data_IF_146268493558
#
_entry.id   IF_146268493558
#
_cell.length_a   1.000
_cell.length_b   1.000
_cell.length_c   1.000
_cell.angle_alpha   90.00
_cell.angle_beta   90.00
_cell.angle_gamma   90.00
#
_symmetry.space_group_name_H-M   'P 1'
#
loop_
_entity.id
_entity.type
_entity.pdbx_description
1 polymer ?
#
# COMPACT_ATOMS: atom_id res chain seq x y z
N UNK A 1 -13.62 -24.47 -8.66
CA UNK A 1 -12.12 -24.31 -9.40
C UNK A 1 -11.59 -23.66 -10.07
N UNK A 2 -12.50 -22.66 -11.60
CA UNK A 2 -12.66 -21.49 -12.42
C UNK A 2 -11.97 -20.63 -11.84
N UNK A 3 -12.70 -19.93 -10.82
CA UNK A 3 -12.57 -18.39 -10.10
C UNK A 3 -11.33 -18.55 -9.37
N UNK A 4 -10.95 -19.08 -8.49
CA UNK A 4 -9.57 -19.58 -7.64
C UNK A 4 -8.22 -19.48 -8.42
N UNK A 5 -8.37 -20.30 -10.04
CA UNK A 5 -7.75 -19.96 -11.18
C UNK A 5 -7.21 -18.53 -11.05
N UNK A 6 -8.24 -17.40 -11.78
CA UNK A 6 -8.29 -16.07 -12.46
C UNK A 6 -7.27 -15.51 -11.03
N UNK A 7 -8.16 -15.66 -10.45
CA UNK A 7 -7.70 -14.66 -8.78
C UNK A 7 -6.09 -14.61 -8.86
N UNK A 8 -5.39 -16.24 -8.94
CA UNK A 8 -3.96 -16.38 -9.08
C UNK A 8 -3.41 -16.11 -9.69
N UNK A 9 -3.55 -16.07 -10.89
CA UNK A 9 -3.02 -15.89 -12.53
C UNK A 9 -2.72 -13.63 -12.21
N UNK A 10 -3.68 -13.59 -11.79
CA UNK A 10 -4.18 -11.59 -11.59
C UNK A 10 -2.94 -11.34 -10.74
N UNK A 11 -2.84 -12.00 -9.70
CA UNK A 11 -1.15 -11.60 -8.40
C UNK A 11 -0.33 -11.53 -8.76
N UNK A 12 0.33 -13.09 -10.44
CA UNK A 12 1.05 -12.72 -10.92
C UNK A 12 1.26 -11.66 -11.37
N UNK A 13 0.33 -11.63 -12.26
CA UNK A 13 0.20 -10.19 -13.14
C UNK A 13 0.50 -9.08 -12.91
N UNK A 14 0.24 -8.71 -11.63
CA UNK A 14 0.53 -7.46 -10.55
C UNK A 14 1.63 -7.48 -10.27
N UNK A 15 2.24 -8.33 -9.95
CA UNK A 15 3.94 -8.59 -9.39
C UNK A 15 4.34 -7.99 -10.88
N UNK A 16 4.24 -8.69 -11.59
CA UNK A 16 5.42 -8.72 -12.74
C UNK A 16 4.95 -6.63 -13.27
N UNK A 17 3.53 -6.67 -13.51
CA UNK A 17 3.36 -4.84 -13.81
C UNK A 17 3.94 -3.80 -12.81
N UNK A 18 4.12 -4.41 -11.38
CA UNK A 18 4.49 -3.65 -10.64
C UNK A 18 6.24 -3.49 -10.38
N UNK A 19 7.05 -4.46 -10.85
CA UNK A 19 8.14 -4.10 -11.40
C UNK A 19 8.46 -3.81 -12.79
N UNK A 20 7.70 -3.97 -13.64
CA UNK A 20 7.83 -3.10 -14.78
C UNK A 20 7.49 -1.47 -14.68
N UNK A 21 6.47 -1.27 -13.22
CA UNK A 21 6.21 0.24 -13.41
C UNK A 21 7.44 0.61 -12.20
N UNK A 22 8.35 -0.06 -11.98
CA UNK A 22 9.44 0.63 -11.03
C UNK A 22 9.08 0.62 -9.28
N UNK A 23 8.29 -0.25 -8.92
CA UNK A 23 7.86 -0.54 -7.74
C UNK A 23 8.91 -1.35 -6.99
N UNK A 24 9.43 -1.57 -5.78
CA UNK A 24 10.08 -2.31 -5.02
C UNK A 24 9.20 -3.22 -4.43
N UNK A 25 8.83 -4.46 -4.77
CA UNK A 25 7.73 -5.76 -3.80
C UNK A 25 7.84 -6.49 -3.10
N UNK A 26 6.94 -6.81 -2.26
CA UNK A 26 7.15 -8.16 -1.55
C UNK A 26 5.89 -9.07 -1.72
N UNK A 27 5.96 -10.59 -1.15
CA UNK A 27 4.68 -11.42 -1.18
C UNK A 27 4.44 -11.05 0.47
N UNK A 28 2.71 -11.24 0.05
CA UNK A 28 2.23 -11.52 1.42
C UNK A 28 1.37 -12.24 1.31
N UNK A 29 1.42 -12.72 2.48
CA UNK A 29 0.94 -14.51 2.99
C UNK A 29 -0.40 -14.07 3.13
N UNK A 30 -1.27 -15.57 2.48
CA UNK A 30 -2.31 -15.59 2.76
C UNK A 30 -3.13 -15.21 3.61
N UNK A 31 -4.59 -14.62 3.74
CA UNK A 31 -4.83 -13.94 5.05
C UNK A 31 -4.94 -13.16 5.96
N UNK A 32 -3.20 -12.91 5.54
CA UNK A 32 -2.65 -11.80 6.61
C UNK A 32 -2.09 -10.57 5.67
N UNK A 33 -1.35 -9.32 6.49
CA UNK A 33 -1.25 -8.21 6.08
C UNK A 33 0.38 -8.49 6.35
N UNK A 34 1.05 -9.64 6.49
CA UNK A 34 2.56 -9.16 6.54
C UNK A 34 3.25 -9.90 5.28
N UNK A 35 4.36 -9.81 5.49
CA UNK A 35 5.23 -10.54 4.24
C UNK A 35 5.18 -11.81 4.96
N UNK A 36 5.20 -12.83 4.11
CA UNK A 36 5.63 -14.41 4.17
C UNK A 36 6.87 -14.59 4.11
N UNK A 37 8.28 -14.00 4.08
CA UNK A 37 9.41 -13.90 4.09
C UNK A 37 10.11 -13.55 4.68
N UNK A 38 11.25 -14.35 5.79
CA UNK A 38 11.85 -13.54 6.64
C UNK A 38 13.14 -12.58 6.55
N UNK A 39 12.88 -11.06 6.19
CA UNK A 39 14.39 -10.55 6.31
C UNK A 39 13.55 -9.37 4.49
N UNK A 40 12.54 -9.39 5.02
CA UNK A 40 11.62 -8.84 3.42
C UNK A 40 12.03 -7.79 3.23
N UNK A 41 12.39 -6.65 4.03
CA UNK A 41 12.61 -5.24 4.02
C UNK A 41 14.26 -5.30 3.47
N UNK A 42 14.64 -6.19 3.04
CA UNK A 42 16.13 -6.49 1.82
C UNK A 42 15.72 -6.94 0.86
N UNK A 43 14.61 -7.50 0.56
CA UNK A 43 14.53 -8.06 -1.17
C UNK A 43 14.40 -7.26 -2.09
N UNK A 44 14.91 -7.11 -2.74
CA UNK A 44 15.39 -6.48 -4.34
C UNK A 44 14.80 -8.03 -5.41
N UNK A 45 13.37 -7.71 -5.17
CA UNK A 45 12.13 -8.21 -6.14
C UNK A 45 12.71 -8.33 -7.61
N UNK A 46 12.51 -9.05 -8.74
CA UNK A 46 12.59 -9.08 -10.33
C UNK A 46 11.57 -9.99 -10.69
N UNK A 47 11.27 -10.15 -12.01
CA UNK A 47 10.80 -11.06 -12.26
C UNK A 47 11.07 -12.86 -12.58
N UNK A 48 11.98 -13.02 -12.17
CA UNK A 48 12.45 -13.91 -11.93
C UNK A 48 11.94 -14.38 -10.16
N UNK A 49 11.86 -13.92 -9.60
CA UNK A 49 11.58 -13.78 -8.15
C UNK A 49 10.23 -13.84 -7.49
N UNK A 50 9.20 -13.24 -8.69
CA UNK A 50 8.17 -13.11 -8.29
C UNK A 50 7.65 -14.57 -9.20
N UNK A 51 7.82 -14.98 -10.07
CA UNK A 51 8.11 -16.59 -10.89
C UNK A 51 8.53 -17.64 -9.56
N UNK A 52 9.18 -17.14 -9.13
CA UNK A 52 9.45 -18.24 -8.03
C UNK A 52 8.60 -18.57 -6.57
N UNK A 53 8.26 -17.29 -6.32
CA UNK A 53 7.17 -17.21 -5.51
C UNK A 53 5.90 -18.06 -5.77
N UNK A 54 5.64 -17.91 -7.05
CA UNK A 54 4.27 -18.85 -7.19
C UNK A 54 4.27 -20.16 -7.58
N UNK A 55 5.78 -20.66 -7.67
CA UNK A 55 5.82 -21.85 -7.84
C UNK A 55 6.55 -22.69 -6.87
N UNK A 56 7.02 -21.76 -5.39
CA UNK A 56 6.43 -21.98 -3.99
C UNK A 56 5.46 -22.14 -3.53
N UNK A 57 4.68 -22.00 -3.78
CA UNK A 57 3.41 -22.34 -3.33
C UNK A 57 2.57 -20.76 -2.74
N UNK A 58 3.25 -19.65 -3.44
CA UNK A 58 3.00 -18.55 -2.48
C UNK A 58 1.54 -17.91 -3.72
N UNK A 59 1.29 -18.35 -4.77
CA UNK A 59 0.14 -18.08 -5.25
C UNK A 59 -0.88 -17.68 -5.34
N UNK A 60 -1.42 -17.81 -3.50
CA UNK A 60 -2.43 -17.23 -3.34
C UNK A 60 -2.64 -15.74 -2.55
N UNK A 61 -1.39 -15.35 -2.14
CA UNK A 61 -0.96 -14.36 -1.33
C UNK A 61 -1.10 -13.21 -1.90
N UNK A 62 -1.05 -12.27 -1.37
CA UNK A 62 -0.58 -11.06 -1.91
C UNK A 62 0.08 -10.55 -2.51
N UNK A 63 0.20 -8.86 -2.89
CA UNK A 63 1.52 -8.56 -3.30
C UNK A 63 1.63 -7.02 -2.34
N UNK A 64 2.84 -6.91 -1.61
CA UNK A 64 2.92 -5.52 -0.95
C UNK A 64 3.48 -4.77 -1.94
N UNK A 65 4.02 -3.48 -1.45
CA UNK A 65 4.88 -2.43 -2.04
C UNK A 65 5.81 -2.26 -0.74
N UNK A 66 7.34 -2.38 -1.10
CA UNK A 66 8.69 -1.95 0.10
C UNK A 66 8.41 -0.56 0.21
N UNK A 67 8.41 -0.06 0.91
CA UNK A 67 8.35 1.84 1.56
C UNK A 67 9.49 1.91 1.72
N UNK A 68 10.80 1.97 0.16
CA UNK A 68 12.07 2.44 -0.33
C UNK A 68 11.98 3.97 -0.97
N UNK A 69 11.55 3.84 -2.21
CA UNK A 69 11.45 5.04 -3.11
C UNK A 69 9.69 5.13 -3.04
N UNK A 70 9.54 5.06 -2.14
CA UNK A 70 7.71 5.18 -2.67
C UNK A 70 7.31 5.42 -0.61
N UNK A 71 6.59 6.40 -0.39
CA UNK A 71 5.99 6.46 0.57
C UNK A 71 4.48 6.15 0.72
N UNK A 72 3.94 5.92 1.68
CA UNK A 72 2.32 6.30 1.82
C UNK A 72 1.56 6.96 2.49
N UNK A 73 1.23 7.82 2.47
CA UNK A 73 -0.17 8.37 3.79
C UNK A 73 -0.85 7.58 4.26
N UNK A 74 -1.25 6.76 5.18
CA UNK A 74 -2.04 5.76 5.82
C UNK A 74 -3.11 6.05 6.70
N UNK A 75 -4.22 6.25 6.48
CA UNK A 75 -5.21 6.95 7.69
C UNK A 75 -5.91 5.49 7.82
N UNK A 76 -5.63 5.60 9.36
CA UNK A 76 -6.52 4.76 9.96
C UNK A 76 -7.61 5.42 11.15
N UNK A 77 -8.17 6.08 10.38
CA UNK A 77 -10.06 6.59 10.85
C UNK A 77 -11.00 6.22 9.81
N UNK A 78 -11.80 5.80 11.22
CA UNK A 78 -13.02 5.55 10.87
C UNK A 78 -14.24 6.76 10.35
N UNK A 79 -13.80 8.17 10.88
CA UNK A 79 -14.68 8.99 10.87
C UNK A 79 -14.71 9.69 9.55
N UNK A 80 -15.53 9.41 8.89
CA UNK A 80 -16.02 9.64 7.22
C UNK A 80 -15.65 11.28 6.83
N UNK A 81 -15.83 12.06 7.79
CA UNK A 81 -15.69 13.33 7.48
C UNK A 81 -14.13 13.84 7.98
N UNK A 82 -13.40 13.53 8.82
CA UNK A 82 -11.73 13.23 9.24
C UNK A 82 -11.57 13.18 7.76
N UNK A 83 -10.99 11.54 7.46
CA UNK A 83 -10.93 10.97 5.83
C UNK A 83 -11.44 12.38 4.37
N UNK A 84 -12.22 12.77 4.65
CA UNK A 84 -12.18 13.67 3.61
C UNK A 84 -11.55 14.82 3.91
N UNK A 85 -11.58 15.54 5.28
CA UNK A 85 -10.74 16.56 5.07
C UNK A 85 -9.05 16.08 4.81
N UNK A 86 -8.61 15.13 5.07
CA UNK A 86 -7.16 14.45 4.97
C UNK A 86 -6.92 14.10 3.51
N UNK A 87 -8.01 13.64 2.85
CA UNK A 87 -8.04 13.78 1.60
C UNK A 87 -7.77 14.58 0.58
N UNK A 88 -8.81 15.62 0.74
CA UNK A 88 -9.05 17.24 0.27
C UNK A 88 -7.17 17.86 0.37
N UNK A 89 -6.90 17.68 1.71
CA UNK A 89 -5.55 18.32 1.95
C UNK A 89 -4.34 17.65 1.08
N UNK A 90 -4.67 16.07 1.00
CA UNK A 90 -3.51 15.64 0.34
C UNK A 90 -3.55 16.22 -1.21
N UNK A 91 -4.47 15.98 -1.68
CA UNK A 91 -4.77 16.60 -3.55
C UNK A 91 -4.00 17.64 -3.11
N UNK A 92 -4.72 19.03 -2.62
CA UNK A 92 -4.17 20.42 -2.99
C UNK A 92 -2.56 20.41 -2.02
N UNK A 93 -2.01 19.56 -1.32
CA UNK A 93 -0.73 19.89 -1.06
C UNK A 93 0.23 19.00 -1.46
N UNK A 94 0.04 18.25 -2.16
CA UNK A 94 0.56 17.10 -2.14
C UNK A 94 0.83 16.65 -3.65
N UNK A 95 -0.31 15.72 -3.72
CA UNK A 95 -1.01 16.16 -5.00
C UNK A 95 -2.17 14.23 -5.12
N UNK A 96 -3.07 14.69 -6.47
CA UNK A 96 -3.85 13.42 -6.19
C UNK A 96 -3.42 11.99 -7.04
N UNK A 97 -3.10 10.97 -6.47
CA UNK A 97 -2.99 9.79 -6.59
C UNK A 97 -4.35 8.73 -6.37
N UNK A 98 -4.15 7.62 -6.92
CA UNK A 98 -4.56 6.83 -6.49
C UNK A 98 -5.02 6.24 -5.30
N UNK A 99 -6.31 5.82 -4.61
CA UNK A 99 -6.28 5.64 -3.09
C UNK A 99 -6.26 3.84 -3.13
N UNK A 100 -5.80 3.25 -2.29
CA UNK A 100 -6.15 2.29 -1.62
C UNK A 100 -7.38 1.73 -0.90
N UNK A 101 -8.43 1.08 -0.69
CA UNK A 101 -9.05 0.75 0.21
C UNK A 101 -9.71 -0.86 0.64
N UNK A 102 -8.48 -0.90 1.77
CA UNK A 102 -8.95 -2.41 2.28
C UNK A 102 -9.99 -2.57 3.32
N UNK A 103 -10.23 -1.83 4.03
CA UNK A 103 -11.55 -1.83 5.20
C UNK A 103 -11.93 -0.46 4.92
N UNK A 104 -13.05 0.16 4.58
CA UNK A 104 -13.46 1.45 4.35
C UNK A 104 -14.32 2.13 5.56
N UNK A 105 -13.81 3.04 6.51
CA UNK A 105 -13.54 4.36 5.23
C UNK A 105 -11.81 4.73 5.59
N UNK A 106 -11.44 3.64 6.10
CA UNK A 106 -9.61 3.62 6.18
C UNK A 106 -8.88 3.54 4.86
N UNK A 107 -8.33 4.32 4.62
CA UNK A 107 -7.31 4.21 2.99
C UNK A 107 -5.35 4.61 3.13
N UNK A 108 -5.12 4.45 2.39
CA UNK A 108 -3.82 4.59 1.92
C UNK A 108 -3.11 5.32 0.31
N UNK A 109 -2.88 6.40 0.47
CA UNK A 109 -2.13 6.90 -0.97
C UNK A 109 -0.90 6.91 -0.75
N UNK A 110 -0.01 6.38 -2.66
CA UNK A 110 0.88 6.10 -2.37
C UNK A 110 1.61 7.31 -3.13
N UNK A 111 3.12 7.97 -2.95
CA UNK A 111 4.17 8.69 -3.08
C UNK A 111 5.06 8.62 -3.49
N UNK A 112 5.62 9.01 -4.28
CA UNK A 112 6.88 8.91 -4.87
C UNK A 112 8.05 9.73 -3.73
N UNK A 113 9.37 9.52 -3.35
CA UNK A 113 10.29 10.23 -2.61
C UNK A 113 11.87 9.76 -3.54
N UNK A 114 12.22 11.18 -3.63
CA UNK A 114 13.48 11.54 -3.99
C UNK A 114 14.72 10.50 -2.98
N UNK A 115 14.38 10.34 -1.55
CA UNK A 115 14.97 9.59 -1.00
C UNK A 115 14.19 9.10 0.16
N UNK A 116 14.78 7.91 1.02
CA UNK A 116 13.88 7.41 1.79
C UNK A 116 13.92 8.39 3.20
N UNK A 117 12.35 7.86 3.64
CA UNK A 117 12.03 9.04 4.58
C UNK A 117 11.66 8.09 5.92
N UNK A 118 12.11 7.97 6.93
CA UNK A 118 11.86 7.04 8.09
C UNK A 118 9.66 6.88 8.48
N UNK A 119 9.32 6.04 8.82
CA UNK A 119 7.80 6.51 9.34
C UNK A 119 7.12 7.69 10.02
N UNK A 120 6.85 8.12 10.03
CA UNK A 120 6.05 9.23 10.99
C UNK A 120 4.80 8.88 11.24
N UNK A 121 4.44 8.93 12.68
CA UNK A 121 3.08 8.64 13.02
C UNK A 121 2.38 10.08 13.46
N UNK A 122 0.92 10.39 13.71
CA UNK A 122 0.19 11.07 14.49
C UNK A 122 0.24 10.61 15.70
N UNK A 123 0.01 11.78 16.74
CA UNK A 123 -0.68 11.04 18.11
C UNK A 123 -1.79 10.33 17.62
N UNK A 124 -2.71 9.69 18.96
CA UNK A 124 -4.13 8.16 18.77
C UNK A 124 -4.94 9.86 19.20
N UNK A 125 -5.80 9.61 18.52
CA UNK A 125 -7.19 10.77 18.70
C UNK A 125 -8.06 9.58 18.89
N UNK A 126 -9.00 10.08 19.57
CA UNK A 126 -10.53 9.71 20.03
C UNK A 126 -11.64 10.71 18.96
N UNK A 127 -12.76 9.63 18.77
CA UNK A 127 -13.68 10.27 18.86
C UNK A 127 -14.56 10.15 19.67
N UNK A 128 -16.00 10.65 19.94
CA UNK A 128 -17.00 10.97 20.99
C UNK A 128 -17.39 9.66 21.34
N UNK A 129 -17.32 8.12 20.69
CA UNK A 129 -17.20 7.00 21.01
C UNK A 129 -16.33 6.03 21.63
N UNK A 130 -15.23 6.76 21.90
CA UNK A 130 -13.82 6.20 22.36
C UNK A 130 -13.06 5.38 20.94
N UNK A 131 -13.66 5.25 20.30
CA UNK A 131 -12.86 4.88 18.99
C UNK A 131 -11.42 5.52 18.63
N UNK A 132 -10.28 5.03 18.53
CA UNK A 132 -9.31 5.24 18.44
C UNK A 132 -8.71 5.19 16.85
N UNK A 133 -8.34 6.58 16.87
CA UNK A 133 -7.64 6.85 15.36
C UNK A 133 -6.32 7.27 15.14
N UNK A 134 -5.50 6.85 14.00
CA UNK A 134 -4.02 8.01 13.96
C UNK A 134 -4.23 8.02 11.84
N UNK A 135 -3.14 8.71 11.70
CA UNK A 135 -2.43 9.07 10.96
C UNK A 135 -1.02 8.63 10.75
N UNK A 136 -0.48 7.82 9.59
CA UNK A 136 0.64 7.90 9.55
C UNK A 136 1.65 8.04 8.08
N UNK A 137 3.04 8.07 8.38
CA UNK A 137 3.79 8.00 6.50
C UNK A 137 4.18 6.64 6.89
N UNK A 138 3.89 5.95 6.13
CA UNK A 138 5.01 4.52 6.12
C UNK A 138 6.22 4.95 4.77
N UNK A 139 7.24 4.70 5.54
CA UNK A 139 8.48 5.13 5.69
C UNK A 139 9.44 3.73 5.50
N UNK A 140 11.00 4.22 5.16
CA UNK A 140 11.66 2.87 5.32
C UNK A 140 11.69 1.50 6.15
N UNK A 141 11.57 0.65 5.87
CA UNK A 141 11.72 -0.56 6.21
C UNK A 141 10.44 -1.25 6.44
N UNK A 142 8.83 -0.23 5.90
CA UNK A 142 8.21 -0.68 5.94
C UNK A 142 6.75 -1.24 4.76
N UNK A 143 5.95 -1.69 4.43
CA UNK A 143 5.43 -1.99 3.52
C UNK A 143 3.98 -1.64 3.41
N UNK A 144 3.17 -2.30 2.60
CA UNK A 144 1.77 -1.82 2.28
C UNK A 144 1.20 -2.95 1.56
N UNK A 145 -0.10 -3.28 1.84
CA UNK A 145 -0.12 -4.17 0.74
C UNK A 145 -1.16 -3.65 -0.69
N UNK A 146 -0.66 -4.07 -1.89
CA UNK A 146 -1.25 -3.20 -2.72
C UNK A 146 -2.40 -4.20 -3.37
N UNK A 147 -2.49 -5.35 -3.52
CA UNK A 147 -3.04 -6.50 -4.03
C UNK A 147 -3.26 -7.24 -3.23
N UNK A 148 -4.62 -8.22 -3.55
CA UNK A 148 -4.77 -9.27 -2.22
C UNK A 148 -6.24 -9.18 -1.48
N UNK A 149 -6.69 -10.08 -0.65
CA UNK A 149 -7.41 -10.11 0.15
C UNK A 149 -7.42 -9.42 1.55
N UNK A 150 -8.12 -8.60 2.02
CA UNK A 150 -8.38 -7.92 3.17
C UNK A 150 -8.41 -8.78 4.38
N UNK A 151 -7.65 -9.19 5.32
CA UNK A 151 -8.10 -10.46 6.41
C UNK A 151 -9.68 -10.35 7.35
N UNK A 152 -9.78 -8.95 7.43
CA UNK A 152 -10.75 -8.82 8.47
C UNK A 152 -11.99 -8.58 7.35
N UNK A 153 -12.45 -7.97 6.25
CA UNK A 153 -13.36 -7.82 5.39
C UNK A 153 -13.68 -9.17 4.37
N UNK A 154 -12.74 -10.02 4.35
CA UNK A 154 -12.54 -11.06 3.43
C UNK A 154 -12.90 -10.85 2.02
N UNK A 155 -12.67 -9.49 1.44
CA UNK A 155 -13.04 -8.91 0.35
C UNK A 155 -11.22 -8.57 -0.52
N UNK A 156 -11.68 -8.50 -1.57
CA UNK A 156 -10.08 -8.01 -2.28
C UNK A 156 -10.06 -6.40 -1.53
N UNK A 157 -8.46 -5.94 -1.97
CA UNK A 157 -8.44 -4.49 -1.64
C UNK A 157 -8.66 -4.07 -2.83
N UNK A 158 -9.09 -2.30 -3.07
CA UNK A 158 -9.75 -1.90 -4.11
C UNK A 158 -8.88 -0.87 -3.91
N UNK A 159 -8.96 -0.10 -5.91
CA UNK A 159 -8.32 1.12 -5.66
C UNK A 159 -9.62 1.87 -6.31
N UNK A 160 -9.48 3.38 -6.37
CA UNK A 160 -9.68 4.30 -6.27
C UNK A 160 -9.09 5.51 -7.11
N UNK A 161 -9.67 5.66 -8.43
CA UNK A 161 -8.27 6.12 -9.04
C UNK A 161 -7.47 4.80 -9.57
N UNK A 162 -6.25 5.38 -10.27
CA UNK A 162 -4.98 4.41 -10.64
C UNK A 162 -4.83 3.85 -9.66
N UNK A 163 -4.49 2.35 -10.09
CA UNK A 163 -3.67 1.53 -8.96
C UNK A 163 -2.27 1.42 -9.31
N UNK A 164 -1.15 1.18 -8.77
CA UNK A 164 0.12 1.04 -9.19
C UNK A 164 0.31 0.01 -10.19
N UNK A 165 -0.31 -0.60 -10.71
CA UNK A 165 -0.59 -1.64 -11.20
C UNK A 165 -0.19 -0.69 -12.79
N UNK A 166 -0.99 0.25 -12.26
CA UNK A 166 -1.25 0.90 -14.43
C UNK A 166 -0.54 2.45 -13.84
N UNK A 167 0.07 2.75 -13.06
CA UNK A 167 1.04 4.08 -12.95
C UNK A 167 2.49 3.61 -12.95
N UNK A 168 3.25 4.00 -13.87
CA UNK A 168 5.00 4.11 -13.49
C UNK A 168 5.32 5.18 -12.15
N UNK A 169 6.16 4.85 -11.47
CA UNK A 169 6.96 5.46 -10.41
C UNK A 169 7.02 6.79 -10.74
N UNK A 170 7.55 6.90 -11.85
CA UNK A 170 7.97 8.26 -12.00
C UNK A 170 6.92 9.65 -12.16
N UNK A 171 5.79 8.92 -12.56
CA UNK A 171 4.53 9.67 -12.84
C UNK A 171 4.07 10.01 -11.71
N UNK A 172 4.01 9.08 -10.42
CA UNK A 172 3.56 9.56 -9.13
C UNK A 172 3.95 10.96 -8.43
N UNK A 173 3.46 11.76 -8.02
CA UNK A 173 3.24 12.60 -7.53
C UNK A 173 4.31 12.56 -5.92
N UNK A 174 5.37 13.58 -6.14
CA UNK A 174 6.47 13.37 -4.87
C UNK A 174 5.58 14.10 -3.45
N UNK A 175 6.60 13.06 -2.76
CA UNK A 175 6.30 13.91 -1.20
C UNK A 175 7.72 14.20 -0.75
N UNK A 176 7.57 15.24 -0.06
CA UNK A 176 8.72 15.64 0.90
C UNK A 176 8.66 15.51 2.13
N UNK A 177 9.26 15.12 3.19
CA UNK A 177 9.89 15.22 4.61
C UNK A 177 8.89 16.14 5.26
N UNK A 178 8.52 17.65 4.55
CA UNK A 178 8.17 18.47 5.03
C UNK A 178 6.49 18.66 5.32
N UNK A 179 6.36 17.86 3.75
CA UNK A 179 5.01 17.71 3.67
C UNK A 179 4.30 16.39 4.67
N UNK A 180 5.49 15.84 4.66
CA UNK A 180 4.69 14.26 5.43
C UNK A 180 4.65 14.59 6.69
N UNK A 181 5.69 15.56 7.52
CA UNK A 181 5.96 15.75 8.65
C UNK A 181 4.34 16.82 8.52
N UNK A 182 3.53 17.66 7.94
CA UNK A 182 2.68 18.23 8.08
C UNK A 182 1.73 17.74 7.97
N UNK A 183 1.68 16.63 6.97
CA UNK A 183 0.11 15.38 7.10
C UNK A 183 0.05 14.71 8.49
N UNK A 184 0.66 14.90 9.21
CA UNK A 184 0.59 13.95 10.89
C UNK A 184 1.15 14.98 12.04
#
# INVERSE_FOLDING_TARGET
>A
GKCQTILVDKNKEYGHRLIDNGYAIVPIKKGFKAPMIKGWQAIDADHELVDQWVSNGHRDGGVGILCKSTAACDIDCYDKEVNKKLLVWLRENVGDTGRRVGQAPKFVMPYRVSSPIKKIRSAEFSDDLGTKHAVEVLGEGQQFVAFGVHPATKEPYRWFGNSLADVNWQDLPGITKEKAEAFV
#
